data_IF_649819007482
#
_entry.id   IF_649819007482
#
_cell.length_a   1.000
_cell.length_b   1.000
_cell.length_c   1.000
_cell.angle_alpha   90.00
_cell.angle_beta   90.00
_cell.angle_gamma   90.00
#
_symmetry.space_group_name_H-M   'P 1'
#
loop_
_entity.id
_entity.type
_entity.pdbx_description
1 polymer ?
#
# COMPACT_ATOMS: atom_id res chain seq x y z
N UNK A 1 0.60 -5.40 -12.40
CA UNK A 1 1.91 -5.47 -11.12
C UNK A 1 1.99 -4.01 -10.18
N UNK A 2 1.43 -2.88 -10.21
CA UNK A 2 1.03 -1.93 -9.28
C UNK A 2 0.10 -2.06 -8.58
N UNK A 3 -1.04 -2.66 -9.21
CA UNK A 3 -2.57 -2.64 -8.68
C UNK A 3 -1.88 -3.83 -8.16
N UNK A 4 -1.64 -4.92 -8.11
CA UNK A 4 -1.24 -6.59 -7.20
C UNK A 4 0.13 -5.72 -6.23
N UNK A 5 1.01 -5.19 -6.30
CA UNK A 5 1.43 -4.47 -5.11
C UNK A 5 0.64 -3.98 -4.27
N UNK A 6 0.13 -2.90 -4.33
CA UNK A 6 -1.05 -2.34 -3.72
C UNK A 6 -2.26 -3.72 -2.96
N UNK A 7 -2.62 -4.28 -3.79
CA UNK A 7 -3.38 -5.72 -3.11
C UNK A 7 -2.50 -6.20 -2.10
N UNK A 8 -1.21 -7.25 -2.83
CA UNK A 8 -0.26 -7.67 -1.60
C UNK A 8 -0.26 -7.26 -0.94
N UNK A 9 0.33 -5.62 -0.92
CA UNK A 9 0.90 -5.03 0.60
C UNK A 9 -0.74 -4.97 1.89
N UNK A 10 -1.81 -4.81 0.88
CA UNK A 10 -3.14 -4.33 1.96
C UNK A 10 -3.46 -5.61 2.43
N UNK A 11 -3.11 -6.87 1.93
CA UNK A 11 -3.52 -8.18 2.66
C UNK A 11 -2.39 -8.14 3.74
N UNK A 12 -1.55 -7.99 3.51
CA UNK A 12 -0.82 -7.94 4.78
C UNK A 12 -0.79 -7.02 6.09
N UNK A 13 -1.78 -5.96 5.78
CA UNK A 13 -2.31 -4.72 7.18
C UNK A 13 -2.59 -5.89 8.38
N UNK A 14 -2.29 -4.59 9.61
CA UNK A 14 -2.65 -5.18 10.66
C UNK A 14 -3.47 -4.36 11.28
N UNK A 15 -4.59 -4.77 11.69
CA UNK A 15 -5.71 -3.75 12.35
C UNK A 15 -5.99 -3.80 14.06
N UNK A 16 -5.63 -2.82 14.70
CA UNK A 16 -5.58 -2.74 15.94
C UNK A 16 -7.17 -1.92 16.35
N UNK A 17 -8.27 -2.29 17.18
CA UNK A 17 -9.09 -1.66 17.53
C UNK A 17 -8.95 -0.68 19.15
N UNK A 18 -9.21 0.06 18.64
CA UNK A 18 -9.00 1.22 19.81
C UNK A 18 -9.86 1.17 20.99
N UNK A 19 -9.58 1.81 21.90
CA UNK A 19 -10.55 1.80 23.05
C UNK A 19 -11.21 2.62 23.23
N UNK A 20 -11.51 3.91 22.07
CA UNK A 20 -12.56 4.85 21.59
C UNK A 20 -13.45 3.67 21.04
N UNK A 21 -13.24 2.94 20.48
CA UNK A 21 -13.93 1.95 19.79
C UNK A 21 -13.42 2.49 17.99
N UNK A 22 -12.80 3.07 17.54
CA UNK A 22 -12.19 3.40 16.19
C UNK A 22 -11.37 2.39 16.01
N UNK A 23 -10.49 2.57 14.94
CA UNK A 23 -9.54 1.30 14.31
C UNK A 23 -8.27 2.15 13.80
N UNK A 24 -7.10 1.67 14.16
CA UNK A 24 -5.65 2.08 13.36
C UNK A 24 -5.24 1.06 13.06
N UNK A 25 -4.73 1.12 11.10
CA UNK A 25 -4.04 0.17 10.36
C UNK A 25 -3.00 0.76 10.00
N UNK A 26 -2.01 -0.67 9.39
CA UNK A 26 -0.63 -0.12 9.51
C UNK A 26 -0.29 -1.64 8.01
N UNK A 27 0.88 -1.44 7.93
CA UNK A 27 1.39 -2.10 6.35
C UNK A 27 2.72 -2.52 7.43
N UNK A 28 3.20 -3.48 7.93
CA UNK A 28 4.38 -3.78 8.68
C UNK A 28 5.72 -3.70 7.77
N UNK A 29 5.57 -3.84 6.28
CA UNK A 29 6.83 -3.52 5.10
C UNK A 29 6.80 -2.49 5.01
N UNK A 30 5.38 -1.52 4.56
CA UNK A 30 5.85 -0.38 4.41
C UNK A 30 5.68 0.81 5.61
N UNK A 31 7.19 0.59 6.23
CA UNK A 31 7.47 1.73 7.43
C UNK A 31 6.45 3.04 6.94
N UNK A 32 5.68 3.95 8.11
CA UNK A 32 5.33 5.12 7.37
C UNK A 32 3.80 4.53 7.63
N UNK A 33 3.17 3.81 6.36
CA UNK A 33 1.94 3.81 6.15
C UNK A 33 1.05 3.24 7.39
N UNK A 34 0.55 4.60 7.76
CA UNK A 34 -0.77 4.40 8.96
C UNK A 34 -1.71 4.79 9.26
N UNK A 35 -3.19 4.50 8.85
CA UNK A 35 -4.29 5.12 8.94
C UNK A 35 -5.22 4.87 10.01
N UNK A 36 -6.10 5.78 9.97
CA UNK A 36 -7.29 5.40 10.95
C UNK A 36 -8.80 5.77 10.53
N UNK A 37 -9.42 5.20 11.21
CA UNK A 37 -11.15 5.03 10.75
C UNK A 37 -12.20 5.02 12.17
N UNK A 38 -12.97 5.36 11.93
CA UNK A 38 -14.24 4.74 12.77
C UNK A 38 -14.86 3.53 12.77
N UNK A 39 -14.75 2.89 11.24
CA UNK A 39 -15.30 1.86 10.92
C UNK A 39 -13.69 0.91 10.75
N UNK A 40 -13.66 -0.42 10.65
CA UNK A 40 -13.14 -1.23 10.08
C UNK A 40 -13.16 -0.60 8.69
N UNK A 41 -13.48 -0.68 7.93
CA UNK A 41 -13.84 -0.27 6.41
C UNK A 41 -13.70 0.95 5.93
N UNK A 42 -13.60 1.98 6.66
CA UNK A 42 -13.60 3.16 6.62
C UNK A 42 -11.61 3.16 7.07
N UNK A 43 -11.08 2.26 7.77
CA UNK A 43 -10.05 2.25 7.83
C UNK A 43 -8.96 1.93 6.78
N UNK A 44 -9.48 0.54 6.56
CA UNK A 44 -9.22 -0.26 5.21
C UNK A 44 -8.63 0.66 4.40
N UNK A 45 -10.14 1.61 3.60
CA UNK A 45 -10.14 2.26 2.53
C UNK A 45 -9.39 3.66 2.70
N UNK A 46 -9.33 3.61 3.84
CA UNK A 46 -7.78 4.69 4.47
C UNK A 46 -6.34 4.29 3.99
N UNK A 47 -5.84 3.55 4.68
CA UNK A 47 -5.11 2.42 4.52
C UNK A 47 -4.41 2.58 3.22
N UNK A 48 -5.18 1.84 2.15
CA UNK A 48 -5.37 1.56 0.89
C UNK A 48 -4.83 3.25 -0.33
N UNK A 49 -5.22 4.30 0.48
CA UNK A 49 -5.08 5.92 0.05
C UNK A 49 -4.15 5.82 0.35
N UNK A 50 -3.42 6.17 1.60
CA UNK A 50 -2.17 6.50 2.22
C UNK A 50 -1.06 5.52 1.83
N UNK A 51 -1.39 3.97 1.11
CA UNK A 51 -0.63 3.15 0.59
C UNK A 51 0.50 3.67 -0.93
N UNK A 52 -1.11 4.31 -1.33
CA UNK A 52 -0.88 4.22 -2.94
C UNK A 52 -0.14 5.92 -2.99
N UNK A 53 -0.16 6.89 -1.75
CA UNK A 53 0.30 8.43 -1.92
C UNK A 53 2.05 8.02 -1.72
N UNK A 54 2.10 7.16 -0.39
CA UNK A 54 3.06 6.81 0.07
C UNK A 54 4.44 5.97 -0.75
N UNK A 55 3.68 5.17 -2.05
CA UNK A 55 4.26 4.47 -3.16
C UNK A 55 4.73 5.51 -4.02
N UNK A 56 3.78 6.64 -4.59
CA UNK A 56 3.87 7.22 -5.44
C UNK A 56 5.12 8.18 -4.98
N UNK A 57 4.93 9.13 -2.89
CA UNK A 57 6.28 10.01 -3.22
C UNK A 57 7.56 8.92 -3.02
N UNK A 58 7.42 7.83 -2.77
CA UNK A 58 8.53 6.46 -2.70
C UNK A 58 9.64 6.98 -3.86
N UNK A 59 8.47 6.47 -5.37
CA UNK A 59 8.86 6.33 -6.26
C UNK A 59 10.17 8.11 -6.85
N UNK A 60 8.75 8.65 -6.63
CA UNK A 60 9.16 10.27 -6.95
C UNK A 60 10.39 10.57 -6.56
N UNK A 61 10.90 10.15 -5.07
CA UNK A 61 11.94 10.44 -4.62
C UNK A 61 13.37 9.63 -4.80
N UNK A 62 12.98 8.47 -5.86
CA UNK A 62 13.93 7.43 -5.78
C UNK A 62 14.49 6.74 -5.05
N UNK A 63 13.36 6.37 -3.68
CA UNK A 63 13.31 6.22 -2.50
C UNK A 63 13.24 4.48 -2.86
N UNK A 64 13.82 3.43 -2.23
CA UNK A 64 13.71 1.99 -1.84
C UNK A 64 12.80 1.61 -1.89
N UNK A 65 11.54 1.16 -2.42
CA UNK A 65 10.14 0.40 -1.67
C UNK A 65 10.51 -0.99 -1.51
N UNK A 66 9.85 -1.53 -0.46
CA UNK A 66 9.88 -3.09 0.15
C UNK A 66 9.62 -4.00 -1.32
N UNK A 67 9.96 -5.01 -1.46
CA UNK A 67 9.37 -6.04 -1.80
C UNK A 67 8.88 -6.86 -1.68
N UNK A 68 7.46 -7.30 -2.03
CA UNK A 68 6.34 -7.43 -1.85
C UNK A 68 5.62 -8.49 -2.66
N UNK A 69 5.75 -10.25 -2.00
CA UNK A 69 5.35 -11.25 -2.59
C UNK A 69 5.94 -11.33 -4.20
N UNK A 70 7.18 -11.16 -4.19
CA UNK A 70 7.88 -11.09 -5.11
C UNK A 70 7.74 -10.05 -6.28
N UNK A 71 6.84 -8.90 -5.96
CA UNK A 71 6.58 -8.11 -6.92
C UNK A 71 7.44 -6.83 -6.39
N UNK A 72 8.71 -6.16 -7.15
CA UNK A 72 9.49 -5.32 -7.09
C UNK A 72 9.39 -4.25 -7.94
N UNK A 73 8.53 -2.98 -7.11
CA UNK A 73 8.63 -1.45 -8.18
C UNK A 73 10.13 -0.61 -7.80
N UNK A 74 10.96 -1.41 -7.45
CA UNK A 74 12.36 -0.87 -7.42
C UNK A 74 12.80 -0.43 -9.39
N UNK A 75 12.30 -1.19 -9.75
CA UNK A 75 12.99 -1.52 -11.86
C UNK A 75 12.08 -0.39 -12.51
N UNK A 76 12.76 -0.45 -13.38
CA UNK A 76 12.30 0.65 -14.45
C UNK A 76 10.96 -0.15 -15.03
N UNK A 77 9.73 0.77 -15.12
CA UNK A 77 8.40 -0.39 -15.59
C UNK A 77 8.84 -0.72 -17.13
N UNK A 78 8.47 -1.84 -17.25
CA UNK A 78 8.44 -2.68 -18.40
C UNK A 78 7.36 -2.23 -18.77
N UNK A 79 6.95 -1.36 -19.77
CA UNK A 79 5.52 -1.24 -20.71
C UNK A 79 5.96 -2.46 -21.83
N UNK A 80 4.98 -3.73 -21.28
CA UNK A 80 4.54 -4.33 -22.25
C UNK A 80 3.54 -3.73 -23.02
N UNK A 81 3.79 -3.18 -24.24
CA UNK A 81 3.21 -2.69 -25.46
C UNK A 81 1.42 -4.01 -25.03
N UNK A 82 0.88 -2.68 -24.82
CA UNK A 82 -0.73 -2.93 -24.79
C UNK A 82 -0.98 -3.41 -26.30
N UNK A 83 -0.51 -4.32 -26.80
CA UNK A 83 -0.76 -4.40 -28.57
C UNK A 83 -2.39 -4.72 -28.51
N UNK A 84 -2.84 -3.56 -28.62
CA UNK A 84 -4.42 -3.56 -29.11
C UNK A 84 -4.49 -4.72 -30.32
N UNK A 85 -5.82 -5.25 -29.93
CA UNK A 85 -6.14 -6.56 -30.79
C UNK A 85 -7.51 -5.93 -31.42
#
# INVERSE_FOLDING_TARGET
>A
MLSDYVEQATAQAVYDKLEDGTFAGRIPACKGVIAFGATLRECEDELRSTLEDWILLGLKLGHSLPVIDNIDLNKEPTLESMDTL
#
